data_IF_780219400953
#
_entry.id   IF_780219400953
#
_cell.length_a   1.000
_cell.length_b   1.000
_cell.length_c   1.000
_cell.angle_alpha   90.00
_cell.angle_beta   90.00
_cell.angle_gamma   90.00
#
_symmetry.space_group_name_H-M   'P 1'
#
loop_
_entity.id
_entity.type
_entity.pdbx_description
1 polymer ?
#
# COMPACT_ATOMS: atom_id res chain seq x y z
N UNK A 1 -11.62 5.40 -1.93
CA UNK A 1 -11.27 6.44 -2.52
C UNK A 1 -10.10 6.42 -2.61
N UNK A 2 -8.89 6.38 -3.71
CA UNK A 2 -7.64 6.56 -3.78
C UNK A 2 -7.16 7.91 -3.67
N UNK A 3 -6.28 7.72 -3.12
CA UNK A 3 -5.76 9.31 -2.60
C UNK A 3 -4.13 8.97 -3.04
N UNK A 4 -3.98 10.62 -3.28
CA UNK A 4 -2.67 10.55 -4.07
C UNK A 4 -1.58 10.70 -3.03
N UNK A 5 -0.31 9.75 -3.31
CA UNK A 5 0.91 9.58 -2.71
C UNK A 5 1.51 10.81 -2.69
N UNK A 6 1.71 11.17 -1.33
CA UNK A 6 2.95 12.65 -1.87
C UNK A 6 3.99 12.32 -1.20
N UNK A 7 4.71 11.22 -0.38
CA UNK A 7 6.13 11.15 0.13
C UNK A 7 6.91 10.30 -1.41
N UNK A 8 8.09 10.61 -1.42
CA UNK A 8 8.98 9.65 -2.10
C UNK A 8 8.78 7.92 -1.56
N UNK A 9 9.31 7.45 -2.51
CA UNK A 9 9.11 5.84 -2.26
C UNK A 9 10.11 5.15 -3.61
N UNK A 10 10.36 4.13 -3.50
CA UNK A 10 10.84 3.35 -5.13
C UNK A 10 10.14 3.16 -6.16
N UNK A 11 8.89 3.10 -5.82
CA UNK A 11 7.72 3.73 -7.23
C UNK A 11 8.28 5.02 -8.15
N UNK A 12 9.10 6.41 -7.54
CA UNK A 12 9.16 6.90 -7.74
C UNK A 12 10.48 6.20 -9.04
N UNK A 13 11.61 5.60 -8.72
CA UNK A 13 12.33 4.92 -9.80
C UNK A 13 11.99 3.94 -10.51
N UNK A 14 10.31 3.25 -10.51
CA UNK A 14 9.72 1.81 -10.75
C UNK A 14 8.72 2.73 -11.98
N UNK A 15 8.62 3.92 -11.92
CA UNK A 15 7.67 4.73 -12.72
C UNK A 15 8.04 5.16 -13.96
N UNK A 16 9.47 4.59 -14.36
CA UNK A 16 10.24 4.59 -15.74
C UNK A 16 9.79 3.23 -16.26
N UNK A 17 9.54 2.25 -16.12
CA UNK A 17 9.34 0.66 -16.35
C UNK A 17 7.33 0.43 -16.39
N UNK A 18 6.45 1.41 -15.61
CA UNK A 18 5.32 0.84 -15.47
C UNK A 18 4.28 2.35 -15.01
N UNK A 19 3.11 2.42 -15.83
CA UNK A 19 2.50 3.81 -15.10
C UNK A 19 1.49 3.04 -14.28
N UNK A 20 1.46 1.54 -13.73
CA UNK A 20 0.22 0.68 -13.29
C UNK A 20 0.89 0.56 -11.78
N UNK A 21 1.01 1.69 -11.08
CA UNK A 21 1.68 1.86 -9.36
C UNK A 21 0.82 1.82 -8.54
N UNK A 22 0.67 1.01 -7.23
CA UNK A 22 -0.41 1.84 -6.45
C UNK A 22 0.94 1.74 -5.12
N UNK A 23 0.65 2.03 -3.70
CA UNK A 23 1.07 2.39 -2.83
C UNK A 23 -0.14 1.87 -1.84
N UNK A 24 -0.33 1.20 -0.50
CA UNK A 24 -1.22 0.70 0.18
C UNK A 24 -0.02 0.29 1.33
N UNK A 25 -0.63 0.96 2.82
CA UNK A 25 -0.39 0.66 3.32
C UNK A 25 -1.24 0.46 4.82
N UNK A 26 -1.52 -0.31 5.71
CA UNK A 26 -2.50 0.34 6.67
C UNK A 26 -1.76 1.38 8.14
N UNK A 27 -2.91 1.32 8.68
CA UNK A 27 -2.90 2.60 9.83
C UNK A 27 -2.94 3.75 9.03
N UNK A 28 -2.39 5.00 10.39
CA UNK A 28 -2.37 6.13 10.23
C UNK A 28 -0.99 6.90 9.19
N UNK A 29 -1.18 7.51 8.28
CA UNK A 29 0.01 7.29 7.80
C UNK A 29 0.72 9.23 8.23
N UNK A 30 -0.21 9.84 8.47
CA UNK A 30 0.01 11.03 9.54
C UNK A 30 0.79 11.28 10.93
N UNK A 31 1.18 9.66 11.14
CA UNK A 31 2.20 9.57 12.16
C UNK A 31 3.39 9.06 12.18
N UNK A 32 3.76 8.83 11.23
CA UNK A 32 4.89 7.65 10.31
C UNK A 32 6.43 8.82 11.09
N UNK A 33 6.71 8.53 11.42
CA UNK A 33 8.38 9.25 11.42
C UNK A 33 7.90 9.97 13.19
N UNK A 34 6.96 9.70 13.49
CA UNK A 34 6.63 10.58 14.86
C UNK A 34 7.38 9.33 16.47
N UNK A 35 7.01 9.65 17.49
CA UNK A 35 7.20 8.91 18.55
C UNK A 35 5.80 8.36 18.94
N UNK A 36 4.79 8.54 18.21
CA UNK A 36 3.47 8.06 18.69
C UNK A 36 3.34 7.29 17.22
N UNK A 37 4.08 6.67 16.59
CA UNK A 37 3.87 5.83 15.64
C UNK A 37 3.61 4.49 16.15
N UNK A 38 2.56 3.52 15.78
CA UNK A 38 1.61 2.90 15.81
C UNK A 38 0.68 2.50 15.06
N UNK A 39 0.32 1.12 14.65
CA UNK A 39 -0.56 0.57 13.97
C UNK A 39 -1.68 0.03 15.15
N UNK A 40 -3.20 -0.07 14.78
CA UNK A 40 -3.72 -1.25 15.57
C UNK A 40 -3.75 -2.62 15.00
N UNK A 41 -3.55 -3.63 15.70
CA UNK A 41 -3.44 -5.15 15.37
C UNK A 41 -4.10 -5.57 13.95
N UNK A 42 -5.60 -4.88 14.35
CA UNK A 42 -6.67 -4.73 13.76
C UNK A 42 -6.35 -4.64 11.97
N UNK A 43 -5.97 -3.28 11.82
CA UNK A 43 -5.60 -2.94 10.84
C UNK A 43 -4.03 -3.94 10.34
N UNK A 44 -3.59 -4.11 11.05
CA UNK A 44 -2.10 -5.38 10.34
C UNK A 44 -2.91 -6.42 10.10
N UNK A 45 -3.67 -7.16 10.78
CA UNK A 45 -4.42 -8.23 10.33
C UNK A 45 -5.59 -7.98 8.55
N UNK A 46 -6.32 -6.73 8.99
CA UNK A 46 -6.88 -6.65 7.75
C UNK A 46 -5.92 -6.30 6.38
N UNK A 47 -4.41 -5.61 6.48
CA UNK A 47 -3.55 -5.64 5.94
C UNK A 47 -3.27 -6.75 5.03
N UNK A 48 -3.08 -7.74 5.63
CA UNK A 48 -2.67 -9.18 5.11
C UNK A 48 -4.08 -9.77 3.83
N UNK A 49 -5.20 -10.01 4.63
CA UNK A 49 -6.25 -9.97 3.72
C UNK A 49 -6.57 -9.37 2.57
N UNK A 50 -6.27 -7.96 2.47
CA UNK A 50 -5.96 -7.25 1.18
C UNK A 50 -5.44 -7.51 0.40
N UNK A 51 -3.96 -7.84 1.14
CA UNK A 51 -2.72 -7.88 0.06
C UNK A 51 -3.02 -9.61 -0.94
N UNK A 52 -3.35 -10.35 0.11
CA UNK A 52 -4.05 -11.89 -0.20
C UNK A 52 -5.12 -11.72 -1.46
N UNK A 53 -5.86 -10.84 -1.33
CA UNK A 53 -6.91 -10.63 -2.37
C UNK A 53 -6.35 -9.97 -3.62
N UNK A 54 -5.34 -9.12 -3.25
CA UNK A 54 -5.10 -8.08 -4.59
C UNK A 54 -3.99 -8.92 -5.51
N UNK A 55 -3.22 -9.75 -4.50
CA UNK A 55 -2.20 -10.99 -5.12
C UNK A 55 -3.66 -11.68 -6.14
N UNK A 56 -4.60 -12.42 -5.69
CA UNK A 56 -5.33 -13.28 -6.19
C UNK A 56 -6.37 -12.62 -7.68
N UNK A 57 -6.78 -11.51 -7.75
CA UNK A 57 -7.34 -10.52 -8.21
C UNK A 57 -5.99 -10.04 -9.54
N UNK A 58 -5.20 -10.12 -9.19
CA UNK A 58 -4.02 -9.30 -10.11
C UNK A 58 -3.44 -10.79 -11.30
N UNK A 59 -3.66 -12.00 -10.66
CA UNK A 59 -3.98 -13.23 -11.22
C UNK A 59 -4.43 -13.43 -12.46
N UNK A 60 -5.89 -13.31 -11.49
CA UNK A 60 -7.24 -13.35 -12.75
C UNK A 60 -7.03 -12.26 -13.48
N UNK A 61 -6.25 -11.02 -13.70
CA UNK A 61 -6.13 -10.42 -14.20
C UNK A 61 -5.74 -10.82 -15.67
N UNK A 62 -5.08 -12.06 -15.83
CA UNK A 62 -4.08 -12.18 -16.94
C UNK A 62 -4.58 -13.61 -17.40
N UNK A 63 -5.79 -14.48 -16.75
CA UNK A 63 -6.85 -15.36 -17.30
C UNK A 63 -7.33 -14.83 -18.63
#
# INVERSE_FOLDING_TARGET
>A
MLARKWGTSDMNDLAQLTRNLVAYGPGDGFSSHSLEEYILVEDYLRAIEVYKQAIVEFMNIYK
#
